data_IF_210293918685
#
_entry.id   IF_210293918685
#
_cell.length_a   1.000
_cell.length_b   1.000
_cell.length_c   1.000
_cell.angle_alpha   90.00
_cell.angle_beta   90.00
_cell.angle_gamma   90.00
#
_symmetry.space_group_name_H-M   'P 1'
#
loop_
_entity.id
_entity.type
_entity.pdbx_description
1 polymer ?
#
# COMPACT_ATOMS: atom_id res chain seq x y z
N UNK A 1 -2.15 21.57 -13.89
CA UNK A 1 -0.84 20.89 -13.36
C UNK A 1 -0.59 21.73 -12.03
N UNK A 2 -0.90 20.30 -11.10
CA UNK A 2 -0.80 20.88 -9.30
C UNK A 2 0.74 20.33 -9.12
N UNK A 3 1.68 21.54 -8.55
CA UNK A 3 2.78 21.15 -8.73
C UNK A 3 3.32 19.89 -7.49
N UNK A 4 3.83 18.89 -7.57
CA UNK A 4 4.15 17.95 -7.34
C UNK A 4 4.77 18.77 -5.88
N UNK A 5 4.59 19.08 -4.70
CA UNK A 5 5.18 19.27 -3.27
C UNK A 5 5.17 17.83 -3.25
N UNK A 6 6.37 17.49 -3.24
CA UNK A 6 7.54 16.75 -2.46
C UNK A 6 7.74 16.98 -0.72
N UNK A 7 6.88 16.54 -0.24
CA UNK A 7 7.28 16.87 1.49
C UNK A 7 8.17 15.74 1.83
N UNK A 8 9.37 15.83 1.80
CA UNK A 8 10.25 15.57 1.70
C UNK A 8 10.37 14.88 3.40
N UNK A 9 9.72 14.46 4.04
CA UNK A 9 9.59 13.81 5.05
C UNK A 9 11.24 12.67 5.51
N UNK A 10 11.69 13.39 6.58
CA UNK A 10 13.25 12.35 6.66
C UNK A 10 12.66 11.11 7.42
N UNK A 11 12.01 11.16 7.68
CA UNK A 11 11.34 10.24 8.72
C UNK A 11 10.43 8.72 7.67
N UNK A 12 10.02 9.46 7.18
CA UNK A 12 9.35 8.19 5.89
C UNK A 12 8.86 8.84 4.79
N UNK A 13 8.67 7.81 3.58
CA UNK A 13 8.42 8.08 2.08
C UNK A 13 7.18 8.20 1.74
N UNK A 14 6.70 8.91 1.38
CA UNK A 14 5.17 9.06 0.82
C UNK A 14 5.15 9.00 -0.81
N UNK A 15 3.94 8.15 -0.81
CA UNK A 15 4.05 7.93 -2.63
C UNK A 15 2.41 7.43 -2.16
N UNK A 16 2.03 8.56 -4.02
CA UNK A 16 0.61 8.20 -4.39
C UNK A 16 0.22 7.61 -5.33
N UNK A 17 0.04 6.22 -5.81
CA UNK A 17 -0.57 5.23 -7.00
C UNK A 17 -2.14 5.41 -7.59
N UNK A 18 -2.31 5.98 -8.44
CA UNK A 18 -3.40 6.04 -9.61
C UNK A 18 -4.35 5.61 -10.42
N UNK A 19 -4.52 4.64 -10.82
CA UNK A 19 -5.05 3.61 -11.89
C UNK A 19 -6.37 3.96 -12.51
N UNK A 20 -6.29 4.05 -14.18
CA UNK A 20 -7.70 4.14 -14.18
C UNK A 20 -8.90 2.76 -14.51
N UNK A 21 -8.13 1.81 -13.44
CA UNK A 21 -9.62 0.33 -13.24
C UNK A 21 -10.75 1.38 -12.25
N UNK A 22 -11.88 0.76 -12.28
CA UNK A 22 -12.92 0.45 -11.58
C UNK A 22 -12.37 0.64 -10.31
N UNK A 23 -11.18 0.40 -9.71
CA UNK A 23 -11.29 0.29 -8.22
C UNK A 23 -11.71 -1.14 -7.85
N UNK A 24 -11.36 -1.39 -6.37
CA UNK A 24 -11.74 -3.05 -6.08
C UNK A 24 -11.58 -2.81 -4.33
N UNK A 25 -12.28 -3.71 -3.66
CA UNK A 25 -12.77 -4.04 -2.48
C UNK A 25 -11.64 -4.43 -1.70
N UNK A 26 -10.65 -3.90 -1.06
CA UNK A 26 -9.52 -4.25 -0.13
C UNK A 26 -9.62 -5.35 1.35
N UNK A 27 -11.17 -4.94 1.51
CA UNK A 27 -11.33 -5.67 2.72
C UNK A 27 -12.39 -6.98 2.33
N UNK A 28 -12.40 -7.12 1.14
CA UNK A 28 -12.60 -8.21 0.41
C UNK A 28 -11.62 -9.85 0.30
N UNK A 29 -10.70 -9.28 0.23
CA UNK A 29 -9.45 -10.13 0.33
C UNK A 29 -9.36 -11.27 1.24
N UNK A 30 -8.98 -12.42 0.51
CA UNK A 30 -8.45 -13.14 1.66
C UNK A 30 -7.09 -13.13 2.43
N UNK A 31 -6.94 -13.61 3.85
CA UNK A 31 -5.67 -13.74 3.87
C UNK A 31 -5.15 -14.49 3.32
N UNK A 32 -3.89 -14.42 2.19
CA UNK A 32 -2.62 -15.27 1.64
C UNK A 32 -1.76 -16.18 2.49
N UNK A 33 -1.59 -16.21 3.97
CA UNK A 33 -0.59 -17.02 4.79
C UNK A 33 -1.75 -18.01 5.38
N UNK A 34 -2.99 -17.95 4.79
CA UNK A 34 -4.03 -19.62 5.59
C UNK A 34 -3.84 -20.24 3.99
N UNK A 35 -3.37 -21.46 5.08
CA UNK A 35 -2.86 -22.69 3.82
C UNK A 35 -4.40 -23.27 2.64
N UNK A 36 -5.46 -22.70 2.90
CA UNK A 36 -6.76 -23.06 2.07
C UNK A 36 -6.34 -21.68 1.02
N UNK A 37 -5.63 -20.93 1.48
CA UNK A 37 -5.54 -19.57 0.13
C UNK A 37 -3.96 -19.63 -0.45
N UNK A 38 -2.64 -20.77 0.11
CA UNK A 38 -1.33 -20.37 -0.28
C UNK A 38 -1.23 -20.64 -2.02
N UNK A 39 -2.14 -21.45 -2.37
CA UNK A 39 -2.02 -21.06 -4.56
C UNK A 39 -2.99 -20.60 -4.64
N UNK A 40 -3.73 -19.64 -4.14
CA UNK A 40 -4.03 -18.36 -4.35
C UNK A 40 -3.27 -17.07 -5.14
N UNK A 41 -3.22 -16.65 -5.78
CA UNK A 41 -2.67 -15.25 -6.57
C UNK A 41 -3.11 -14.50 -5.95
N UNK A 42 -4.38 -13.81 -5.66
CA UNK A 42 -4.80 -12.63 -5.02
C UNK A 42 -4.58 -12.62 -3.65
N UNK A 43 -4.14 -10.93 -2.71
CA UNK A 43 -4.07 -10.47 -1.70
C UNK A 43 -2.94 -10.42 -1.30
N UNK A 44 -1.87 -11.19 -2.15
CA UNK A 44 -0.71 -11.00 -1.54
C UNK A 44 0.37 -9.41 -2.01
N UNK A 45 -0.27 -9.16 -2.88
CA UNK A 45 0.15 -7.33 -2.58
C UNK A 45 -0.49 -6.72 -1.81
N UNK A 46 -1.51 -6.57 -1.37
CA UNK A 46 -2.18 -5.74 -0.23
C UNK A 46 -1.88 -6.19 1.37
N UNK A 47 -1.27 -7.46 1.11
CA UNK A 47 -0.62 -8.49 2.62
C UNK A 47 0.61 -7.82 2.90
N UNK A 48 1.73 -7.48 2.09
CA UNK A 48 2.96 -6.68 1.85
C UNK A 48 2.84 -5.66 2.91
N UNK A 49 2.26 -4.90 1.20
CA UNK A 49 1.68 -3.22 2.16
C UNK A 49 0.97 -2.86 3.24
N UNK A 50 0.19 -3.64 3.66
CA UNK A 50 -0.35 -3.36 5.23
C UNK A 50 0.60 -4.02 6.00
N UNK A 51 1.58 -4.89 6.06
CA UNK A 51 2.44 -5.08 7.05
C UNK A 51 4.04 -4.60 7.23
N UNK A 52 3.98 -3.81 5.73
CA UNK A 52 5.33 -3.10 5.97
C UNK A 52 5.36 -1.64 5.44
N UNK A 53 3.84 -1.11 5.42
CA UNK A 53 3.85 0.39 5.42
C UNK A 53 2.32 0.83 5.67
N UNK A 54 2.11 2.18 6.32
CA UNK A 54 0.83 2.67 6.13
C UNK A 54 0.29 2.86 5.29
N UNK A 55 -0.89 2.24 4.84
CA UNK A 55 -1.75 2.64 3.63
C UNK A 55 -3.38 2.97 3.70
N UNK A 56 -3.72 3.82 3.07
CA UNK A 56 -4.78 4.34 3.33
C UNK A 56 -5.70 3.91 1.49
N UNK A 57 -6.46 3.48 1.29
CA UNK A 57 -7.10 3.26 0.00
C UNK A 57 -8.30 4.53 0.01
N UNK A 58 -8.14 5.17 -1.18
CA UNK A 58 -9.12 6.18 -1.48
C UNK A 58 -9.93 5.84 -2.81
N UNK A 59 -10.96 6.68 -2.89
CA UNK A 59 -11.88 6.72 -4.61
C UNK A 59 -12.84 5.41 -4.65
N UNK A 60 -12.61 4.43 -5.36
CA UNK A 60 -13.14 2.94 -5.59
C UNK A 60 -11.93 2.49 -5.12
N UNK A 61 -11.11 2.67 -4.34
CA UNK A 61 -10.05 1.70 -4.52
C UNK A 61 -8.78 1.77 -5.28
N UNK A 62 -9.11 2.40 -6.22
CA UNK A 62 -7.68 2.76 -7.26
C UNK A 62 -7.01 3.73 -7.08
N UNK A 63 -6.92 4.40 -6.01
CA UNK A 63 -5.71 4.96 -5.82
C UNK A 63 -5.85 4.51 -4.48
N UNK A 64 -4.34 4.58 -4.34
CA UNK A 64 -4.02 4.65 -2.81
C UNK A 64 -2.63 5.49 -1.97
N UNK A 65 -2.38 5.69 -1.11
CA UNK A 65 -1.58 6.34 -0.55
C UNK A 65 -0.85 5.61 0.24
N UNK A 66 0.62 5.48 0.14
CA UNK A 66 1.88 4.55 1.17
C UNK A 66 2.73 5.71 1.60
N UNK A 67 2.68 4.86 3.31
CA UNK A 67 3.95 5.78 3.65
C UNK A 67 4.77 4.62 4.42
N UNK A 68 5.96 4.71 3.77
CA UNK A 68 6.81 3.93 4.29
C UNK A 68 7.68 4.81 5.19
N UNK A 69 7.85 3.87 6.40
CA UNK A 69 9.10 4.31 7.00
C UNK A 69 10.35 4.20 6.70
N UNK A 70 11.47 5.46 7.10
CA UNK A 70 12.61 5.57 6.51
C UNK A 70 13.48 4.59 7.77
N UNK A 71 13.59 3.47 6.85
CA UNK A 71 15.11 2.62 8.24
C UNK A 71 16.40 3.16 7.79
N UNK A 72 16.52 4.45 8.18
CA UNK A 72 18.07 5.15 8.10
C UNK A 72 19.31 4.55 8.24
N UNK A 73 19.55 2.80 8.66
CA UNK A 73 20.37 2.10 9.37
C UNK A 73 20.11 1.98 10.55
N UNK A 74 19.36 2.94 11.58
CA UNK A 74 18.88 2.40 12.67
C UNK A 74 17.76 1.73 13.14
N UNK A 75 17.28 0.82 12.97
CA UNK A 75 16.79 0.08 13.33
C UNK A 75 17.20 -0.37 14.95
N UNK A 76 16.68 -0.59 15.81
CA UNK A 76 16.92 -0.93 17.99
C UNK A 76 17.50 -2.67 17.41
#
# INVERSE_FOLDING_TARGET
MLEQIEDMSTTHVSAMVTDEGKGFNHEALLDPRRPGNLLKESGRGVFIMKEYMKVEYLGDGNKVRLELPRTDGITP
#
